data_IF_849549132322
#
_entry.id   IF_849549132322
#
_cell.length_a   1.000
_cell.length_b   1.000
_cell.length_c   1.000
_cell.angle_alpha   90.00
_cell.angle_beta   90.00
_cell.angle_gamma   90.00
#
_symmetry.space_group_name_H-M   'P 1'
#
loop_
_entity.id
_entity.type
_entity.pdbx_description
1 polymer ?
#
# COMPACT_ATOMS: atom_id res chain seq x y z
N UNK A 1 -14.95 4.24 -31.23
CA UNK A 1 -16.33 4.71 -30.74
C UNK A 1 -16.98 5.27 -29.35
N UNK A 2 -17.37 6.58 -29.28
CA UNK A 2 -17.74 7.08 -27.96
C UNK A 2 -18.84 6.48 -28.29
N UNK A 3 -19.72 5.87 -27.15
CA UNK A 3 -21.31 5.61 -27.07
C UNK A 3 -21.37 6.69 -25.83
N UNK A 4 -22.20 7.78 -26.35
CA UNK A 4 -22.29 8.68 -25.38
C UNK A 4 -23.75 8.27 -24.27
N UNK A 5 -24.08 7.33 -24.22
CA UNK A 5 -24.83 6.45 -23.45
C UNK A 5 -23.77 5.65 -22.27
N UNK A 6 -22.75 5.66 -22.65
CA UNK A 6 -21.32 4.88 -21.79
C UNK A 6 -20.64 5.73 -21.16
N UNK A 7 -20.69 5.72 -19.63
CA UNK A 7 -19.84 7.25 -18.81
C UNK A 7 -19.07 6.37 -18.05
N UNK A 8 -19.11 5.07 -17.74
CA UNK A 8 -18.62 4.49 -16.52
C UNK A 8 -18.21 3.28 -17.21
N UNK A 9 -16.91 2.80 -16.57
CA UNK A 9 -16.43 1.35 -16.94
C UNK A 9 -17.59 0.46 -16.61
N UNK A 10 -18.37 0.25 -15.69
CA UNK A 10 -19.50 -0.72 -15.01
C UNK A 10 -20.59 -0.62 -15.87
N UNK A 11 -20.59 0.16 -17.18
CA UNK A 11 -21.63 -0.18 -18.23
C UNK A 11 -21.13 -0.90 -19.49
N UNK A 12 -20.12 -0.96 -19.64
CA UNK A 12 -19.33 -2.23 -20.30
C UNK A 12 -19.09 -3.57 -19.37
N UNK A 13 -18.90 -3.74 -18.22
CA UNK A 13 -18.59 -4.70 -17.73
C UNK A 13 -18.57 -4.20 -16.32
N UNK A 14 -19.52 -4.98 -15.36
CA UNK A 14 -20.13 -4.77 -13.88
C UNK A 14 -19.14 -5.39 -12.95
N UNK A 15 -17.67 -5.65 -13.36
CA UNK A 15 -16.42 -6.36 -12.53
C UNK A 15 -15.47 -5.24 -12.90
N UNK A 16 -15.92 -3.83 -13.10
CA UNK A 16 -14.73 -3.02 -13.19
C UNK A 16 -15.16 -2.06 -12.55
N UNK A 17 -16.11 -2.33 -11.97
CA UNK A 17 -16.49 -1.12 -10.97
C UNK A 17 -15.35 -0.50 -9.70
N UNK A 18 -14.51 -1.22 -9.38
CA UNK A 18 -13.12 -0.72 -9.20
C UNK A 18 -12.40 0.62 -9.63
N UNK A 19 -12.29 0.47 -10.73
CA UNK A 19 -11.88 1.46 -11.29
C UNK A 19 -13.02 2.85 -11.62
N UNK A 20 -14.18 2.63 -11.54
CA UNK A 20 -15.46 3.87 -11.46
C UNK A 20 -14.74 4.34 -10.37
N UNK A 21 -15.27 3.54 -8.65
CA UNK A 21 -14.62 3.81 -7.27
C UNK A 21 -13.59 4.80 -7.62
N UNK A 22 -12.08 3.92 -8.02
CA UNK A 22 -11.02 5.02 -7.55
C UNK A 22 -10.72 6.08 -8.47
N UNK A 23 -11.45 6.51 -9.85
CA UNK A 23 -11.57 7.42 -10.18
C UNK A 23 -12.31 8.37 -10.06
N UNK A 24 -13.81 8.04 -9.54
CA UNK A 24 -14.22 9.17 -8.58
C UNK A 24 -13.55 9.65 -7.51
N UNK A 25 -13.22 8.74 -6.62
CA UNK A 25 -12.37 9.73 -5.55
C UNK A 25 -10.85 9.99 -6.09
N UNK A 26 -9.64 9.69 -7.43
CA UNK A 26 -9.26 10.90 -7.54
C UNK A 26 -9.67 12.21 -8.34
N UNK A 27 -10.88 12.28 -8.66
CA UNK A 27 -11.01 13.41 -9.23
C UNK A 27 -11.39 14.49 -7.97
N UNK A 28 -11.89 13.85 -6.33
CA UNK A 28 -11.94 14.48 -5.70
C UNK A 28 -10.65 15.18 -4.95
N UNK A 29 -9.58 14.20 -5.23
CA UNK A 29 -8.11 14.52 -4.71
C UNK A 29 -7.82 15.32 -5.50
N UNK A 30 -8.01 15.63 -6.97
CA UNK A 30 -7.25 16.20 -7.84
C UNK A 30 -7.89 18.08 -7.74
N UNK A 31 -9.49 17.82 -7.67
CA UNK A 31 -10.06 18.81 -7.36
C UNK A 31 -9.30 19.46 -5.99
N UNK A 32 -9.10 19.12 -4.54
CA UNK A 32 -8.13 19.46 -3.48
C UNK A 32 -6.63 20.05 -3.93
N UNK A 33 -5.94 19.60 -4.46
CA UNK A 33 -5.01 19.99 -5.58
C UNK A 33 -5.23 21.08 -6.21
N UNK A 34 -6.68 21.78 -6.50
CA UNK A 34 -6.40 22.59 -7.82
C UNK A 34 -6.73 24.13 -6.87
N UNK A 35 -7.41 23.73 -5.65
CA UNK A 35 -7.50 24.87 -4.54
C UNK A 35 -6.45 25.55 -3.97
N UNK A 36 -5.09 24.97 -4.34
CA UNK A 36 -3.92 25.87 -4.48
C UNK A 36 -2.74 25.74 -5.70
N UNK A 37 -2.60 27.11 -5.80
CA UNK A 37 -2.25 27.05 -6.75
C UNK A 37 -0.75 26.80 -6.99
N UNK A 38 0.15 25.91 -5.99
CA UNK A 38 1.22 25.86 -5.62
C UNK A 38 0.84 23.89 -6.59
N UNK A 39 0.06 23.75 -6.41
CA UNK A 39 -0.52 22.23 -6.62
C UNK A 39 -1.10 22.04 -8.18
N UNK A 40 -1.77 22.68 -8.71
CA UNK A 40 -2.31 23.42 -9.91
C UNK A 40 -2.03 21.89 -10.79
N UNK A 41 -0.79 22.13 -11.13
CA UNK A 41 -0.13 20.40 -11.89
C UNK A 41 -0.42 19.54 -11.70
N UNK A 42 -0.51 19.11 -10.41
CA UNK A 42 -1.27 18.19 -9.93
C UNK A 42 -2.28 17.68 -9.93
N UNK A 43 -3.20 18.23 -9.80
CA UNK A 43 -4.13 18.44 -10.33
C UNK A 43 -4.93 18.32 -12.04
N UNK A 44 -4.40 18.67 -12.51
CA UNK A 44 -4.41 19.01 -13.77
C UNK A 44 -4.32 17.22 -14.55
N UNK A 45 -2.61 16.82 -13.95
CA UNK A 45 -2.57 15.21 -14.45
C UNK A 45 -3.56 14.32 -13.77
N UNK A 46 -3.95 14.43 -12.25
CA UNK A 46 -5.08 13.68 -12.03
C UNK A 46 -6.22 13.16 -13.09
N UNK A 47 -6.78 14.84 -13.46
CA UNK A 47 -7.83 14.65 -14.20
C UNK A 47 -7.66 13.77 -15.70
N UNK A 48 -6.21 13.52 -15.99
CA UNK A 48 -6.37 12.76 -17.32
C UNK A 48 -5.94 11.11 -16.82
N UNK A 49 -5.54 10.69 -15.71
CA UNK A 49 -5.35 9.80 -15.04
C UNK A 49 -6.28 8.85 -15.37
N UNK A 50 -6.14 7.63 -15.98
CA UNK A 50 -6.85 6.41 -16.33
C UNK A 50 -7.68 6.69 -17.66
N UNK A 51 -7.60 8.05 -18.08
CA UNK A 51 -8.28 8.78 -19.07
C UNK A 51 -8.27 7.92 -20.46
N UNK A 52 -7.01 6.61 -20.74
CA UNK A 52 -7.12 5.90 -21.68
C UNK A 52 -6.73 4.68 -20.66
N UNK A 53 -7.33 3.38 -21.70
CA UNK A 53 -7.34 2.14 -21.14
C UNK A 53 -7.67 1.82 -22.22
N UNK A 54 -6.73 0.82 -22.43
CA UNK A 54 -6.37 -0.31 -23.95
C UNK A 54 -6.45 -1.34 -23.26
N UNK A 55 -7.36 -2.48 -24.14
CA UNK A 55 -7.99 -3.71 -22.90
C UNK A 55 -7.28 -4.53 -24.65
N UNK A 56 -6.69 -5.85 -24.42
CA UNK A 56 -6.66 -7.29 -25.35
C UNK A 56 -6.98 -8.01 -24.95
N UNK A 57 -7.45 -9.63 -25.91
CA UNK A 57 -8.38 -10.35 -25.08
C UNK A 57 -7.30 -11.35 -24.72
N UNK A 58 -6.74 -12.19 -23.88
CA UNK A 58 -6.44 -13.01 -23.40
C UNK A 58 -6.81 -14.23 -23.20
N UNK A 59 -6.46 -15.29 -23.80
CA UNK A 59 -6.77 -16.59 -23.23
C UNK A 59 -5.38 -17.25 -22.65
N UNK A 60 -6.27 -18.06 -21.07
CA UNK A 60 -5.64 -18.73 -20.28
C UNK A 60 -5.19 -19.95 -21.08
N UNK A 61 -3.60 -20.13 -20.63
CA UNK A 61 -3.47 -21.46 -21.33
C UNK A 61 -3.78 -23.10 -20.06
N UNK A 62 -3.74 -22.73 -19.32
CA UNK A 62 -4.55 -23.78 -18.02
C UNK A 62 -6.53 -24.14 -18.31
N UNK A 63 -6.84 -22.57 -18.58
CA UNK A 63 -8.28 -23.31 -18.09
C UNK A 63 -9.06 -23.17 -19.67
N UNK A 64 -8.17 -22.51 -20.61
CA UNK A 64 -8.57 -22.02 -22.18
C UNK A 64 -9.34 -20.76 -21.92
N UNK A 65 -9.90 -20.12 -20.85
CA UNK A 65 -10.85 -19.35 -20.67
C UNK A 65 -10.11 -17.88 -21.38
N UNK A 66 -10.87 -17.13 -22.32
CA UNK A 66 -10.85 -15.72 -22.35
C UNK A 66 -11.08 -14.69 -21.84
N UNK A 67 -9.99 -13.96 -21.56
CA UNK A 67 -10.85 -12.72 -20.72
C UNK A 67 -10.13 -11.87 -21.43
N UNK A 68 -10.88 -10.59 -21.20
CA UNK A 68 -10.13 -9.05 -21.59
C UNK A 68 -9.10 -8.95 -20.31
N UNK A 69 -7.82 -8.68 -20.46
CA UNK A 69 -7.36 -7.76 -20.45
C UNK A 69 -6.83 -6.32 -20.38
N UNK A 70 -6.52 -5.64 -19.31
CA UNK A 70 -5.78 -4.30 -19.20
C UNK A 70 -3.88 -4.60 -20.39
N UNK A 71 -3.59 -3.95 -21.32
CA UNK A 71 -2.66 -3.78 -21.54
C UNK A 71 -1.94 -2.87 -21.50
N UNK A 72 -2.67 -1.19 -21.89
CA UNK A 72 -1.94 -0.16 -21.27
C UNK A 72 -2.74 0.43 -21.02
N UNK A 73 -2.48 1.43 -19.88
CA UNK A 73 -3.09 2.21 -19.34
C UNK A 73 -2.09 3.48 -19.14
N UNK A 74 -2.78 4.96 -19.11
CA UNK A 74 -1.94 5.97 -18.81
C UNK A 74 -2.16 6.74 -17.75
N UNK A 75 -1.29 6.53 -16.59
CA UNK A 75 -1.29 7.00 -14.90
C UNK A 75 -0.26 8.49 -14.79
N UNK A 76 -1.11 8.81 -14.06
CA UNK A 76 -0.55 10.41 -14.06
C UNK A 76 0.61 10.17 -13.04
N UNK A 77 1.00 8.89 -12.47
CA UNK A 77 1.83 8.49 -11.46
C UNK A 77 2.19 9.69 -9.91
N UNK A 78 0.89 11.09 -9.62
CA UNK A 78 1.23 11.77 -8.92
C UNK A 78 0.80 10.91 -7.50
N UNK A 79 1.99 11.47 -6.43
CA UNK A 79 2.02 10.46 -5.49
C UNK A 79 0.70 10.21 -4.56
N UNK A 80 -0.77 11.01 -4.38
CA UNK A 80 -1.77 10.73 -3.70
C UNK A 80 -2.70 10.17 -4.76
N UNK A 81 -2.77 10.22 -6.51
CA UNK A 81 -3.29 9.62 -7.24
C UNK A 81 -4.18 8.37 -6.66
N UNK A 82 -5.51 8.18 -6.19
CA UNK A 82 -6.03 6.84 -6.15
C UNK A 82 -6.25 5.70 -6.47
N UNK A 83 -5.98 6.37 -8.47
CA UNK A 83 -5.67 5.17 -9.50
C UNK A 83 -4.84 5.17 -9.41
N UNK A 84 -3.87 5.24 -9.14
CA UNK A 84 -2.11 5.27 -9.43
C UNK A 84 -1.59 4.63 -8.07
N UNK A 85 -2.84 4.61 -7.01
CA UNK A 85 -2.11 4.10 -5.88
C UNK A 85 -2.67 2.43 -5.66
N UNK A 86 -3.36 2.99 -6.66
CA UNK A 86 -4.33 1.26 -6.32
C UNK A 86 -3.75 0.36 -7.29
N UNK A 87 -3.03 1.09 -8.44
CA UNK A 87 -3.01 0.06 -9.65
C UNK A 87 -1.20 -0.10 -9.04
N UNK A 88 -0.98 0.61 -8.16
CA UNK A 88 0.42 0.37 -7.68
C UNK A 88 0.55 -1.05 -6.93
N UNK A 89 -0.38 -0.37 -5.59
CA UNK A 89 -0.76 -2.23 -4.91
C UNK A 89 -0.78 -3.18 -5.22
N UNK A 90 -1.99 -3.55 -6.55
CA UNK A 90 -1.71 -4.64 -6.88
C UNK A 90 -0.60 -5.07 -8.35
N UNK A 91 0.07 -4.31 -8.62
CA UNK A 91 1.58 -4.37 -8.94
C UNK A 91 2.47 -5.30 -8.17
N UNK A 92 2.45 -4.47 -6.93
CA UNK A 92 3.08 -4.68 -6.10
C UNK A 92 2.43 -6.61 -5.22
N UNK A 93 1.20 -6.72 -5.18
CA UNK A 93 1.03 -7.95 -4.55
C UNK A 93 1.09 -8.99 -5.82
N UNK A 94 1.36 -8.60 -7.28
CA UNK A 94 1.56 -9.49 -8.00
C UNK A 94 3.04 -9.83 -8.28
N UNK A 95 3.99 -8.75 -7.90
CA UNK A 95 5.71 -9.29 -7.67
C UNK A 95 5.62 -10.21 -6.60
N UNK A 96 5.10 -9.87 -5.13
CA UNK A 96 5.21 -10.91 -4.15
C UNK A 96 5.03 -12.04 -4.25
N UNK A 97 3.59 -12.48 -5.25
CA UNK A 97 2.81 -13.71 -5.07
C UNK A 97 4.14 -14.57 -6.24
N UNK A 98 4.64 -13.86 -7.50
CA UNK A 98 5.63 -14.48 -8.11
C UNK A 98 6.68 -14.88 -7.01
N UNK A 99 7.10 -13.87 -6.33
CA UNK A 99 8.56 -14.20 -5.83
C UNK A 99 8.30 -15.55 -4.84
N UNK A 100 7.03 -15.31 -3.83
CA UNK A 100 6.37 -15.96 -2.93
C UNK A 100 7.54 -18.07 -3.25
N UNK A 101 6.92 -18.48 -3.91
CA UNK A 101 7.30 -19.85 -4.58
C UNK A 101 8.95 -20.15 -3.89
N UNK A 102 9.86 -19.03 -4.49
CA UNK A 102 11.30 -18.92 -4.17
C UNK A 102 11.61 -19.20 -2.80
N UNK A 103 10.73 -17.88 -2.28
CA UNK A 103 11.01 -17.87 -0.71
C UNK A 103 10.35 -19.04 0.06
N UNK A 104 9.50 -19.72 -0.24
CA UNK A 104 9.22 -21.08 0.54
C UNK A 104 10.44 -21.71 0.14
N UNK A 105 10.79 -22.26 -0.86
CA UNK A 105 11.78 -22.95 -1.61
C UNK A 105 13.45 -22.72 -0.55
N UNK A 106 13.55 -21.64 -1.08
CA UNK A 106 14.71 -20.67 -0.17
C UNK A 106 15.01 -21.08 1.43
N UNK A 107 13.52 -20.68 1.70
CA UNK A 107 13.58 -20.28 3.75
C UNK A 107 12.26 -20.94 4.16
N UNK A 108 12.58 -22.68 3.87
CA UNK A 108 11.45 -23.64 4.03
C UNK A 108 11.08 -23.93 5.67
N UNK A 109 11.74 -23.66 6.60
CA UNK A 109 11.40 -23.41 7.92
C UNK A 109 11.10 -21.82 8.72
N UNK A 110 10.88 -21.06 7.74
CA UNK A 110 10.59 -19.69 8.08
C UNK A 110 9.45 -19.65 7.94
N UNK A 111 8.60 -18.33 9.44
CA UNK A 111 7.34 -18.60 9.71
C UNK A 111 7.26 -16.93 9.09
N UNK A 112 5.99 -16.50 8.98
CA UNK A 112 5.18 -15.47 8.84
C UNK A 112 4.73 -14.73 9.98
N UNK A 113 5.30 -13.60 10.25
CA UNK A 113 4.74 -12.89 11.32
C UNK A 113 4.51 -11.62 11.16
N UNK A 114 3.51 -10.64 11.49
CA UNK A 114 2.88 -10.06 11.51
C UNK A 114 2.97 -9.09 12.44
N UNK A 115 3.33 -7.77 12.49
CA UNK A 115 3.71 -6.18 13.40
C UNK A 115 3.09 -5.26 12.74
N UNK A 116 2.36 -4.70 13.95
CA UNK A 116 1.68 -3.73 13.46
C UNK A 116 2.31 -2.45 14.35
N UNK A 117 3.33 -1.34 13.94
CA UNK A 117 3.40 -0.50 14.88
C UNK A 117 3.40 0.83 14.70
N UNK A 118 2.18 1.17 15.63
CA UNK A 118 1.59 2.51 15.66
C UNK A 118 2.07 3.86 16.64
N UNK A 119 1.43 4.64 16.57
CA UNK A 119 1.92 5.75 17.92
C UNK A 119 0.21 6.55 18.13
N UNK A 120 0.59 7.53 19.19
CA UNK A 120 -0.64 8.09 19.65
C UNK A 120 -1.21 9.49 18.68
N UNK A 121 -2.27 9.20 18.32
CA UNK A 121 -2.76 10.36 17.09
C UNK A 121 -1.96 11.46 17.17
N UNK A 122 -1.73 12.11 15.80
CA UNK A 122 -1.16 13.26 16.27
C UNK A 122 -2.23 14.24 15.21
N UNK A 123 -2.00 15.12 15.16
CA UNK A 123 -2.92 16.61 14.14
C UNK A 123 -2.53 16.32 13.02
N UNK A 124 -3.07 16.55 11.82
CA UNK A 124 -3.10 16.53 10.76
C UNK A 124 -2.19 17.12 10.21
N UNK A 125 -1.59 18.41 10.39
CA UNK A 125 -0.65 19.30 10.18
C UNK A 125 0.87 18.80 10.45
N UNK A 126 0.96 17.97 12.08
CA UNK A 126 1.97 17.26 12.26
C UNK A 126 2.19 15.65 11.64
N UNK A 127 1.17 15.24 10.57
CA UNK A 127 1.60 13.94 9.97
C UNK A 127 2.90 13.55 9.38
N UNK A 128 3.36 14.58 8.90
CA UNK A 128 4.55 14.43 8.00
C UNK A 128 5.54 14.48 8.68
N UNK A 129 5.44 14.96 10.43
CA UNK A 129 6.67 15.00 10.76
C UNK A 129 6.68 13.66 11.57
N UNK A 130 5.78 13.34 12.33
CA UNK A 130 5.23 12.13 12.94
C UNK A 130 5.92 11.20 11.82
N UNK A 131 5.29 10.83 10.75
CA UNK A 131 5.77 10.09 9.54
C UNK A 131 7.29 10.13 9.76
N UNK A 132 8.01 11.36 9.59
CA UNK A 132 9.53 11.30 9.23
C UNK A 132 9.94 10.42 11.15
N UNK A 133 9.52 10.85 11.59
CA UNK A 133 10.24 10.41 13.08
C UNK A 133 9.96 8.84 13.14
N UNK A 134 8.73 7.81 12.89
CA UNK A 134 8.31 6.88 12.73
C UNK A 134 9.52 6.18 11.69
N UNK A 135 9.18 6.49 10.61
CA UNK A 135 10.56 6.34 9.91
C UNK A 135 11.90 6.06 10.14
N UNK A 136 12.07 7.33 11.16
CA UNK A 136 13.75 7.18 11.60
C UNK A 136 13.19 5.75 12.92
N UNK A 137 12.57 5.80 13.53
CA UNK A 137 12.57 4.71 14.64
C UNK A 137 12.70 3.48 14.07
N UNK A 138 11.99 2.84 12.84
CA UNK A 138 11.60 1.97 12.39
C UNK A 138 13.11 1.55 11.58
N UNK A 139 14.23 2.69 11.10
CA UNK A 139 15.47 2.32 11.00
C UNK A 139 16.32 1.79 12.31
N UNK A 140 16.02 2.45 13.74
CA UNK A 140 16.94 2.46 14.22
C UNK A 140 16.08 0.84 15.01
N UNK A 141 15.10 0.52 15.24
CA UNK A 141 13.96 -0.77 15.54
C UNK A 141 15.34 -2.40 14.74
N UNK A 142 15.25 -1.85 13.31
CA UNK A 142 15.51 -3.03 12.53
C UNK A 142 17.28 -3.18 12.68
N UNK A 143 17.92 -2.51 13.60
CA UNK A 143 19.10 -2.84 14.36
C UNK A 143 19.12 -3.47 15.98
N UNK A 144 17.69 -3.63 16.04
CA UNK A 144 18.18 -3.99 17.72
C UNK A 144 18.16 -5.36 18.18
N UNK A 145 18.34 -6.12 19.24
CA UNK A 145 18.60 -7.16 19.12
C UNK A 145 17.79 -8.26 18.95
N UNK A 146 16.37 -8.21 19.32
CA UNK A 146 15.19 -8.62 19.02
C UNK A 146 14.85 -8.70 17.57
N UNK A 147 15.05 -7.69 16.72
CA UNK A 147 14.66 -7.53 15.37
C UNK A 147 16.01 -8.34 14.69
N UNK A 148 17.11 -8.67 14.84
CA UNK A 148 18.80 -9.42 14.30
C UNK A 148 17.76 -11.01 13.94
N UNK A 149 17.27 -11.52 14.17
CA UNK A 149 16.66 -12.97 13.92
C UNK A 149 15.54 -13.03 12.39
N UNK A 150 15.06 -12.04 12.76
CA UNK A 150 14.00 -11.10 11.59
C UNK A 150 14.84 -11.47 9.90
N UNK A 151 14.37 -12.31 9.61
CA UNK A 151 15.21 -13.04 7.49
C UNK A 151 15.13 -11.87 6.97
N UNK A 152 13.66 -11.51 6.92
CA UNK A 152 13.05 -10.13 6.04
C UNK A 152 12.00 -9.83 6.49
N UNK A 153 11.16 -8.52 5.48
CA UNK A 153 9.86 -7.93 5.48
C UNK A 153 9.86 -7.31 4.92
N UNK A 154 8.48 -6.72 4.09
CA UNK A 154 7.27 -5.81 3.41
C UNK A 154 7.03 -4.98 4.65
N UNK A 155 7.25 -3.27 4.31
CA UNK A 155 5.90 -2.61 5.62
C UNK A 155 5.56 -2.06 4.58
N UNK A 156 4.12 -0.97 5.15
CA UNK A 156 3.37 -0.65 4.22
C UNK A 156 3.09 0.19 5.26
N UNK A 157 3.15 1.67 4.95
CA UNK A 157 2.60 2.83 5.87
C UNK A 157 0.98 3.13 5.86
N UNK A 158 0.12 2.93 6.64
CA UNK A 158 -1.30 3.30 6.77
C UNK A 158 -1.43 4.59 7.43
N UNK A 159 -2.16 5.23 7.29
CA UNK A 159 -2.79 6.63 7.67
C UNK A 159 -4.61 6.50 8.07
N UNK A 160 -4.86 6.40 9.25
CA UNK A 160 -6.61 6.81 9.13
C UNK A 160 -6.82 7.61 9.80
N UNK A 161 -7.71 8.28 9.58
CA UNK A 161 -8.52 9.86 10.05
C UNK A 161 -9.82 9.21 11.24
N UNK A 162 -9.38 9.99 12.61
CA UNK A 162 -10.29 9.62 13.54
C UNK A 162 -11.85 10.85 13.46
N UNK A 163 -12.26 10.43 14.22
CA UNK A 163 -13.60 11.27 14.32
C UNK A 163 -13.35 12.61 14.62
N UNK A 164 -12.51 12.81 15.45
CA UNK A 164 -12.04 13.98 16.08
C UNK A 164 -11.28 14.94 15.00
N UNK A 165 -11.01 14.49 14.30
CA UNK A 165 -10.21 14.63 12.65
C UNK A 165 -8.70 14.80 12.91
N UNK A 166 -8.02 13.88 13.96
CA UNK A 166 -6.83 13.80 14.11
C UNK A 166 -6.59 12.44 13.14
N UNK A 167 -4.99 12.35 13.11
CA UNK A 167 -4.37 11.36 11.87
C UNK A 167 -3.70 10.13 13.35
N UNK A 168 -3.84 8.93 12.63
CA UNK A 168 -3.67 7.57 13.20
C UNK A 168 -2.35 6.95 11.98
N UNK A 169 -1.34 7.64 12.36
CA UNK A 169 -0.41 6.74 11.16
C UNK A 169 0.24 5.75 12.27
N UNK A 170 0.13 3.91 11.24
CA UNK A 170 0.68 3.19 11.89
C UNK A 170 1.91 2.66 10.64
N UNK A 171 2.45 1.72 10.97
CA UNK A 171 3.25 0.57 10.07
C UNK A 171 2.59 -0.78 10.08
N UNK A 172 2.30 -1.65 8.85
CA UNK A 172 1.79 -3.16 9.06
C UNK A 172 3.30 -3.83 8.29
N UNK A 173 3.79 -4.54 9.19
CA UNK A 173 5.18 -4.96 8.50
C UNK A 173 4.59 -6.35 8.76
N UNK A 174 5.14 -7.16 7.08
CA UNK A 174 5.09 -8.61 7.16
C UNK A 174 6.43 -9.15 7.14
N UNK A 175 6.74 -9.96 7.94
CA UNK A 175 8.34 -10.46 8.37
C UNK A 175 7.98 -11.59 7.94
N UNK A 176 9.27 -12.53 7.69
CA UNK A 176 9.98 -13.70 7.61
C UNK A 176 10.38 -13.71 9.15
N UNK A 177 10.50 -14.99 9.47
CA UNK A 177 11.36 -15.25 10.71
C UNK A 177 11.53 -16.46 11.14
N UNK A 178 12.27 -17.03 12.07
CA UNK A 178 12.61 -18.28 12.37
C UNK A 178 11.44 -18.82 13.47
N UNK A 179 11.54 -20.27 13.22
CA UNK A 179 10.64 -20.70 14.16
C UNK A 179 10.48 -20.19 15.41
N UNK A 180 11.79 -19.95 16.46
CA UNK A 180 11.75 -19.86 17.44
C UNK A 180 11.19 -18.35 17.88
N UNK A 181 11.44 -17.48 16.90
CA UNK A 181 10.79 -16.21 17.10
C UNK A 181 8.85 -16.35 17.35
N UNK A 182 8.42 -17.37 16.94
CA UNK A 182 7.14 -17.51 17.67
C UNK A 182 6.85 -18.41 19.20
N UNK A 183 7.71 -19.30 19.23
CA UNK A 183 7.52 -20.05 20.04
C UNK A 183 8.55 -20.81 21.00
N UNK A 184 10.03 -19.70 21.16
CA UNK A 184 11.14 -20.56 21.16
C UNK A 184 11.96 -19.35 22.15
N UNK A 185 13.48 -19.50 22.32
CA UNK A 185 14.73 -18.05 22.90
C UNK A 185 14.43 -17.10 22.05
N UNK A 186 13.93 -17.17 21.12
CA UNK A 186 13.67 -15.67 20.16
C UNK A 186 12.43 -15.11 20.19
N UNK A 187 10.98 -15.47 21.00
CA UNK A 187 10.34 -15.16 21.22
C UNK A 187 10.38 -13.90 21.77
N UNK A 188 9.44 -13.02 21.31
CA UNK A 188 9.52 -11.18 21.93
C UNK A 188 8.17 -11.07 21.90
N UNK A 189 8.03 -11.02 23.34
CA UNK A 189 6.71 -10.56 24.57
C UNK A 189 6.28 -9.14 23.71
N UNK A 190 5.13 -9.27 23.52
CA UNK A 190 4.45 -7.88 22.98
C UNK A 190 4.77 -6.41 23.45
N UNK A 191 4.86 -6.79 25.16
CA UNK A 191 5.21 -5.99 25.83
C UNK A 191 7.00 -4.91 25.73
N UNK A 192 7.27 -6.01 25.33
CA UNK A 192 8.97 -5.78 24.84
C UNK A 192 8.99 -5.23 23.10
N UNK A 193 8.14 -5.55 22.34
CA UNK A 193 8.19 -4.80 21.28
C UNK A 193 7.58 -3.33 21.62
N UNK A 194 6.24 -3.11 22.57
CA UNK A 194 5.70 -1.72 22.98
C UNK A 194 7.02 -0.83 23.25
N UNK A 195 7.82 -1.57 24.48
CA UNK A 195 9.16 -0.83 25.05
C UNK A 195 10.18 -0.41 23.91
N UNK A 196 10.47 -1.49 23.00
CA UNK A 196 11.38 -1.12 22.00
C UNK A 196 10.94 -0.10 20.96
N UNK A 197 9.85 -0.19 20.36
CA UNK A 197 9.03 0.93 19.49
C UNK A 197 9.35 2.19 20.39
N UNK A 198 8.79 2.19 21.36
CA UNK A 198 8.88 3.99 21.96
C UNK A 198 10.10 4.02 22.62
N UNK A 199 11.42 3.47 22.58
CA UNK A 199 12.63 3.67 23.03
C UNK A 199 13.16 3.56 21.42
N UNK A 200 12.99 3.41 20.46
CA UNK A 200 13.24 3.99 18.83
C UNK A 200 12.39 5.05 18.84
N UNK A 201 11.11 5.67 19.09
CA UNK A 201 10.37 6.46 18.82
C UNK A 201 11.18 7.76 19.71
N UNK A 202 11.99 7.54 20.72
CA UNK A 202 12.68 8.16 21.62
C UNK A 202 11.03 8.72 22.66
N UNK A 203 10.36 8.13 23.24
CA UNK A 203 9.26 8.43 24.03
C UNK A 203 8.76 8.29 25.05
#
# INVERSE_FOLDING_TARGET
MKNPELQNLTDYSPSDAPWDAHRSVSDDVGGIYLLAAEYERYGARMALCGGLLRFGWSTLKETGETRLRLREAHFCRVRHCPVCQWRRSLMWQARFYQSLPRIVADYPDARWMFLTLTVRNCAIGELGEMLNRMNAAFQRLKDRKEFRPVQGWIRTTEVTRSSDGSAHPHFHTLMIVPPGMLNGKSYVRHERWVELWRECLRV
#
